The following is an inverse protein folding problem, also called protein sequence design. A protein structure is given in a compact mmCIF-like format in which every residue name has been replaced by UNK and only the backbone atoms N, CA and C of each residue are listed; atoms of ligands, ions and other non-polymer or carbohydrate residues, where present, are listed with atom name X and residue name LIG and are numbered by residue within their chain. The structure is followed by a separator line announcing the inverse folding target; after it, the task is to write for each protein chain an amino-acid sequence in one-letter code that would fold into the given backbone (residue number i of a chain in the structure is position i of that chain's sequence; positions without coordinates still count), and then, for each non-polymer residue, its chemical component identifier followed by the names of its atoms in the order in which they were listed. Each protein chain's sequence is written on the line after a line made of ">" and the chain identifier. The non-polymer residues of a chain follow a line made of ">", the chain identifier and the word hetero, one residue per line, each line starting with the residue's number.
data_IF_721543871523
#
_entry.id   IF_721543871523
#
_cell.length_a   1.000
_cell.length_b   1.000
_cell.length_c   1.000
_cell.angle_alpha   90.00
_cell.angle_beta   90.00
_cell.angle_gamma   90.00
#
_symmetry.space_group_name_H-M   'P 1'
#
loop_
_entity.id
_entity.type
_entity.pdbx_description
1 polymer ?
#
# COMPACT_ATOMS: atom_id res chain seq x y z
N UNK A 1 30.31 -35.60 -17.32
CA UNK A 1 29.22 -35.84 -16.42
C UNK A 1 29.09 -34.71 -15.91
N UNK A 2 29.79 -33.79 -15.60
CA UNK A 2 28.82 -32.62 -14.84
C UNK A 2 27.92 -31.32 -15.36
N UNK A 3 28.21 -30.94 -16.81
CA UNK A 3 27.66 -29.94 -17.88
C UNK A 3 26.28 -30.75 -17.90
N UNK A 4 26.38 -31.91 -18.41
CA UNK A 4 24.85 -32.81 -18.85
C UNK A 4 23.38 -32.78 -17.53
N UNK A 5 24.06 -32.67 -16.49
CA UNK A 5 23.08 -32.44 -15.46
C UNK A 5 22.63 -31.24 -14.69
N UNK A 6 23.35 -30.04 -15.51
CA UNK A 6 22.98 -29.01 -15.14
C UNK A 6 22.32 -28.23 -16.57
N UNK A 7 22.37 -28.92 -17.31
CA UNK A 7 21.47 -28.89 -18.95
C UNK A 7 20.20 -29.50 -18.47
N UNK A 8 19.84 -30.67 -17.54
CA UNK A 8 18.83 -31.28 -17.75
C UNK A 8 17.32 -30.97 -16.72
N UNK A 9 18.15 -29.55 -15.94
CA UNK A 9 17.17 -29.31 -14.97
C UNK A 9 16.53 -27.46 -15.55
N UNK A 10 17.65 -27.19 -15.79
CA UNK A 10 16.59 -25.94 -16.58
C UNK A 10 15.77 -26.04 -17.31
N UNK A 11 15.23 -27.03 -18.39
CA UNK A 11 13.69 -27.03 -19.07
C UNK A 11 12.49 -27.44 -17.90
N UNK A 12 12.97 -28.09 -17.01
CA UNK A 12 11.89 -28.31 -15.81
C UNK A 12 11.91 -26.78 -14.62
N UNK A 13 13.06 -26.28 -14.54
CA UNK A 13 12.35 -25.09 -13.48
C UNK A 13 12.48 -24.12 -14.30
N UNK A 14 12.61 -23.58 -15.59
CA UNK A 14 12.08 -22.54 -16.18
C UNK A 14 10.55 -22.26 -16.82
N UNK A 15 10.22 -23.48 -16.59
CA UNK A 15 8.40 -23.24 -17.03
C UNK A 15 7.67 -23.79 -15.54
N UNK A 16 7.85 -24.02 -14.44
CA UNK A 16 8.02 -24.09 -13.37
C UNK A 16 8.11 -22.47 -12.82
N UNK A 17 8.95 -21.85 -12.62
CA UNK A 17 9.20 -20.54 -12.30
C UNK A 17 8.85 -19.66 -13.12
N UNK A 18 7.99 -19.59 -14.35
CA UNK A 18 6.89 -19.07 -15.21
C UNK A 18 5.79 -19.05 -14.85
N UNK A 19 5.17 -20.44 -14.75
CA UNK A 19 3.58 -20.60 -13.88
C UNK A 19 3.87 -19.91 -12.77
N UNK A 20 4.64 -19.96 -11.76
CA UNK A 20 4.32 -19.27 -10.67
C UNK A 20 4.35 -18.33 -10.79
N UNK A 21 5.08 -17.41 -11.30
CA UNK A 21 5.03 -15.72 -11.80
C UNK A 21 3.72 -15.52 -12.49
N UNK A 22 3.25 -16.63 -13.32
CA UNK A 22 1.86 -15.98 -13.95
C UNK A 22 1.23 -16.57 -13.13
N UNK A 23 0.95 -17.39 -11.61
CA UNK A 23 -0.22 -17.49 -11.05
C UNK A 23 0.04 -15.82 -9.48
N UNK A 24 0.93 -16.18 -9.22
CA UNK A 24 1.44 -15.06 -8.33
C UNK A 24 0.93 -13.23 -8.64
N UNK A 25 1.40 -13.11 -10.25
CA UNK A 25 1.27 -11.74 -10.43
C UNK A 25 0.22 -11.40 -10.62
N UNK A 26 -1.09 -11.86 -11.31
CA UNK A 26 -2.30 -11.42 -11.28
C UNK A 26 -2.91 -11.26 -9.55
N UNK A 27 -2.89 -11.84 -8.59
CA UNK A 27 -3.04 -11.50 -7.48
C UNK A 27 -2.54 -10.06 -6.62
N UNK A 28 -1.35 -10.09 -7.00
CA UNK A 28 -0.87 -8.83 -6.67
C UNK A 28 -1.11 -7.68 -7.30
N UNK A 29 -1.29 -7.50 -8.27
CA UNK A 29 -1.80 -6.74 -9.53
C UNK A 29 -3.28 -6.08 -8.66
N UNK A 30 -4.31 -6.91 -8.89
CA UNK A 30 -5.72 -7.03 -7.83
C UNK A 30 -5.34 -6.05 -6.86
N UNK A 31 -4.91 -6.85 -5.86
CA UNK A 31 -3.95 -6.30 -4.56
C UNK A 31 -3.58 -4.62 -4.42
N UNK A 32 -3.09 -4.54 -5.41
CA UNK A 32 -2.21 -3.09 -5.72
C UNK A 32 -3.68 -2.13 -6.08
N UNK A 33 -4.28 -2.79 -7.15
CA UNK A 33 -5.60 -1.84 -7.35
C UNK A 33 -6.41 -1.67 -6.90
N UNK A 34 -6.96 -2.44 -5.91
CA UNK A 34 -7.56 -2.51 -4.76
C UNK A 34 -7.03 -1.55 -3.66
N UNK A 35 -5.96 -1.50 -3.01
CA UNK A 35 -5.55 -0.16 -2.16
C UNK A 35 -5.14 0.69 -2.85
N UNK A 36 -5.23 1.28 -3.98
CA UNK A 36 -5.12 2.54 -5.01
C UNK A 36 -6.56 3.36 -4.82
N UNK A 37 -7.53 2.05 -5.34
CA UNK A 37 -9.07 2.29 -4.66
C UNK A 37 -9.38 2.97 -3.28
N UNK A 38 -9.09 1.93 -2.30
CA UNK A 38 -8.86 2.47 -0.93
C UNK A 38 -8.64 3.60 -0.48
N UNK A 39 -7.59 3.55 -1.09
CA UNK A 39 -7.10 4.92 -0.82
C UNK A 39 -7.98 6.24 -1.77
N UNK A 40 -8.58 6.28 -1.98
CA UNK A 40 -9.47 7.48 -3.13
C UNK A 40 -10.98 7.31 -2.46
N UNK A 41 -11.14 6.44 -2.48
CA UNK A 41 -12.83 5.95 -2.03
C UNK A 41 -13.15 7.13 -0.51
N UNK A 42 -12.12 7.22 0.38
CA UNK A 42 -13.27 8.09 1.65
C UNK A 42 -13.09 9.57 0.95
N UNK A 43 -12.06 10.22 0.08
CA UNK A 43 -12.53 11.51 -0.15
C UNK A 43 -13.77 11.12 -1.49
N UNK A 44 -13.99 10.76 -2.45
CA UNK A 44 -14.89 10.78 -3.16
C UNK A 44 -15.97 10.04 -2.37
N UNK A 45 -15.91 9.87 -1.41
CA UNK A 45 -17.19 9.55 -0.64
C UNK A 45 -17.80 10.58 0.59
N UNK A 46 -16.82 11.45 0.53
CA UNK A 46 -17.12 12.76 1.88
C UNK A 46 -17.83 13.28 0.09
N UNK A 47 -16.58 13.82 -1.05
CA UNK A 47 -17.43 13.98 -2.13
C UNK A 47 -19.38 14.27 -2.51
N UNK A 48 -19.09 12.48 -2.77
CA UNK A 48 -20.62 12.63 -2.84
C UNK A 48 -21.48 12.53 -2.04
N UNK A 49 -20.94 12.81 -0.34
CA UNK A 49 -21.43 13.25 0.76
C UNK A 49 -21.97 14.44 0.41
N UNK A 50 -21.42 15.49 0.53
CA UNK A 50 -21.43 16.62 0.29
C UNK A 50 -22.42 17.32 -1.08
N UNK A 51 -22.36 16.60 -1.97
CA UNK A 51 -23.61 16.63 -3.02
C UNK A 51 -24.86 16.03 -2.98
N UNK A 52 -24.85 14.77 -2.47
CA UNK A 52 -26.05 14.16 -2.44
C UNK A 52 -27.04 15.13 -0.90
N UNK A 53 -26.42 16.17 -0.26
CA UNK A 53 -27.06 16.78 0.81
C UNK A 53 -27.79 17.58 -0.37
N UNK A 54 -27.89 18.40 -1.37
CA UNK A 54 -28.63 18.92 -2.36
C UNK A 54 -29.22 18.48 -3.05
N UNK A 55 -29.88 17.01 -3.32
CA UNK A 55 -31.48 16.41 -3.18
C UNK A 55 -30.93 15.95 -4.58
N UNK A 56 -29.73 15.62 -4.91
CA UNK A 56 -29.02 15.22 -6.38
C UNK A 56 -29.23 13.81 -6.27
N UNK A 57 -29.63 13.22 -7.69
CA UNK A 57 -30.46 11.70 -8.28
C UNK A 57 -28.99 10.80 -7.26
N UNK A 58 -28.99 9.97 -6.87
CA UNK A 58 -28.02 8.67 -7.14
C UNK A 58 -27.17 8.64 -8.18
N UNK A 59 -27.71 8.46 -9.15
CA UNK A 59 -27.15 8.44 -10.99
C UNK A 59 -26.21 9.52 -11.35
N UNK A 60 -26.39 11.00 -10.87
CA UNK A 60 -26.26 11.74 -11.34
C UNK A 60 -24.96 12.02 -10.79
N UNK A 61 -24.87 11.47 -9.00
CA UNK A 61 -23.75 11.75 -8.17
C UNK A 61 -22.73 11.09 -8.72
N UNK A 62 -23.29 9.36 -9.03
CA UNK A 62 -22.04 8.76 -9.89
C UNK A 62 -21.95 8.70 -11.15
N UNK A 63 -22.38 9.87 -11.89
CA UNK A 63 -21.74 10.83 -13.11
C UNK A 63 -20.63 11.54 -12.81
N UNK A 64 -21.32 12.49 -11.94
CA UNK A 64 -20.13 13.86 -11.05
C UNK A 64 -18.68 12.88 -10.86
N UNK A 65 -18.65 12.09 -9.79
CA UNK A 65 -17.32 11.42 -9.65
C UNK A 65 -16.80 10.54 -10.79
N UNK A 66 -17.41 9.82 -11.67
CA UNK A 66 -17.01 9.27 -12.77
C UNK A 66 -16.71 10.06 -13.85
N UNK A 67 -16.86 11.47 -13.77
CA UNK A 67 -15.85 12.61 -15.06
C UNK A 67 -15.09 12.93 -14.13
N UNK A 68 -14.90 13.25 -12.35
CA UNK A 68 -13.71 13.63 -12.15
C UNK A 68 -12.60 12.75 -12.33
N UNK A 69 -11.31 13.92 -12.35
CA UNK A 69 -10.06 13.51 -12.87
C UNK A 69 -9.43 13.69 -11.14
N UNK A 70 -9.97 13.78 -10.47
CA UNK A 70 -9.17 13.44 -8.92
C UNK A 70 -9.21 11.96 -8.02
N UNK A 71 -10.03 10.99 -8.74
CA UNK A 71 -10.34 9.52 -8.23
C UNK A 71 -9.73 8.89 -10.13
N UNK A 72 -8.68 8.80 -10.21
CA UNK A 72 -8.16 8.04 -11.66
C UNK A 72 -8.85 6.17 -11.16
N UNK A 73 -8.26 5.99 -9.94
CA UNK A 73 -8.84 4.43 -9.80
C UNK A 73 -10.12 4.28 -9.62
N UNK A 74 -11.01 4.61 -8.79
CA UNK A 74 -12.54 4.85 -8.85
C UNK A 74 -13.37 5.10 -9.75
N UNK A 75 -12.62 6.13 -10.67
CA UNK A 75 -13.51 6.40 -11.79
C UNK A 75 -13.64 4.99 -12.54
N UNK A 76 -12.58 4.50 -12.78
CA UNK A 76 -12.79 3.58 -13.27
C UNK A 76 -13.83 1.94 -13.26
N UNK A 77 -14.14 2.22 -11.76
CA UNK A 77 -15.32 1.11 -11.43
C UNK A 77 -16.33 1.64 -11.52
N UNK A 78 -16.68 2.78 -11.12
CA UNK A 78 -18.13 4.01 -10.66
C UNK A 78 -18.37 3.79 -12.63
N UNK A 79 -17.06 4.19 -13.94
CA UNK A 79 -17.77 3.82 -15.31
C UNK A 79 -18.39 2.47 -15.65
N UNK A 80 -18.34 1.49 -14.49
CA UNK A 80 -18.16 -0.21 -14.69
C UNK A 80 -19.99 0.34 -14.32
N UNK A 81 -20.57 0.58 -13.27
CA UNK A 81 -21.94 0.96 -12.64
C UNK A 81 -22.66 2.01 -13.75
N UNK A 82 -21.68 3.11 -14.42
CA UNK A 82 -22.59 3.71 -15.19
C UNK A 82 -22.85 3.44 -16.59
N UNK A 83 -21.78 2.39 -17.31
CA UNK A 83 -22.23 1.61 -18.51
C UNK A 83 -22.98 0.72 -18.27
N UNK A 84 -23.43 -0.22 -16.98
CA UNK A 84 -24.67 -1.44 -16.86
C UNK A 84 -25.70 -0.23 -16.94
N UNK A 85 -25.90 0.75 -16.43
CA UNK A 85 -27.36 1.54 -16.58
C UNK A 85 -27.38 2.42 -17.71
N UNK A 86 -26.56 3.19 -18.58
CA UNK A 86 -26.75 3.24 -19.83
C UNK A 86 -26.78 2.56 -21.10
N UNK A 87 -25.70 1.33 -21.24
CA UNK A 87 -25.49 0.33 -22.11
C UNK A 87 -26.68 -0.64 -22.06
N UNK A 88 -26.64 -1.14 -20.83
CA UNK A 88 -27.40 -2.43 -20.60
C UNK A 88 -28.69 -2.16 -19.86
N UNK A 89 -29.25 -0.82 -20.43
CA UNK A 89 -30.32 -0.74 -19.11
C UNK A 89 -30.92 -1.45 -17.92
N UNK A 90 -29.83 -1.48 -17.43
CA UNK A 90 -30.34 -2.28 -15.83
C UNK A 90 -30.12 -0.88 -14.90
N UNK A 91 -31.26 -1.12 -13.52
CA UNK A 91 -31.29 -0.40 -13.12
C UNK A 91 -30.21 0.16 -12.06
N UNK A 92 -29.97 1.14 -11.43
CA UNK A 92 -29.04 1.44 -10.56
C UNK A 92 -28.72 0.34 -9.40
N UNK A 93 -29.59 -0.15 -8.78
CA UNK A 93 -29.58 -1.17 -7.28
C UNK A 93 -29.06 -2.12 -8.24
N UNK A 94 -29.63 -2.86 -9.63
CA UNK A 94 -28.35 -3.87 -9.62
C UNK A 94 -27.20 -3.98 -10.63
N UNK A 95 -27.18 -2.34 -10.94
CA UNK A 95 -26.20 -2.10 -11.21
C UNK A 95 -25.00 -1.74 -10.29
N UNK A 96 -25.24 -1.69 -8.69
CA UNK A 96 -24.57 -1.74 -7.75
C UNK A 96 -24.21 -3.08 -7.24
N UNK A 97 -25.06 -3.89 -7.12
CA UNK A 97 -24.98 -5.40 -6.83
C UNK A 97 -24.25 -5.73 -7.76
N UNK A 98 -24.41 -5.98 -8.88
CA UNK A 98 -23.46 -6.43 -9.82
C UNK A 98 -21.73 -6.12 -9.94
N UNK A 99 -21.70 -4.64 -9.98
CA UNK A 99 -20.62 -4.40 -9.67
C UNK A 99 -19.57 -4.67 -8.14
N UNK A 100 -20.39 -4.57 -7.10
CA UNK A 100 -19.87 -5.01 -6.26
C UNK A 100 -19.75 -6.49 -6.06
N UNK A 101 -19.68 -7.56 -6.81
CA UNK A 101 -19.38 -8.53 -6.81
C UNK A 101 -17.80 -8.71 -7.62
N UNK A 102 -17.93 -7.93 -8.59
CA UNK A 102 -16.56 -8.18 -9.14
C UNK A 102 -15.43 -6.95 -9.11
N UNK A 103 -15.99 -5.95 -8.35
CA UNK A 103 -14.81 -5.33 -7.94
C UNK A 103 -13.52 -5.46 -7.03
N UNK A 104 -12.40 -5.30 -7.00
CA UNK A 104 -11.46 -5.98 -6.38
C UNK A 104 -11.43 -5.41 -4.93
N UNK A 105 -11.86 -3.99 -4.67
CA UNK A 105 -11.55 -3.27 -3.69
C UNK A 105 -13.30 -3.92 -2.45
N UNK A 106 -12.55 -4.78 -1.66
CA UNK A 106 -13.45 -5.18 -0.49
C UNK A 106 -14.45 -3.68 0.29
N UNK A 107 -13.98 -2.60 0.65
CA UNK A 107 -14.93 -1.34 1.11
C UNK A 107 -15.53 -0.79 -0.28
N UNK A 108 -15.24 -0.86 -0.84
CA UNK A 108 -16.14 -0.41 -2.43
C UNK A 108 -16.96 -1.63 -2.41
N UNK A 109 -16.72 -2.90 -2.39
CA UNK A 109 -18.32 -3.78 -2.46
C UNK A 109 -18.51 -3.77 -1.48
N UNK A 110 -18.88 -2.83 -0.31
CA UNK A 110 -19.57 -3.13 1.20
C UNK A 110 -20.51 -1.29 0.69
N UNK A 111 -19.70 -0.80 0.05
CA UNK A 111 -20.21 0.52 -0.25
C UNK A 111 -21.55 0.68 -0.87
N UNK A 112 -21.06 -0.18 -2.22
CA UNK A 112 -21.98 -0.57 -3.02
C UNK A 112 -23.51 -0.94 -2.73
N UNK A 113 -23.18 -2.11 -1.95
CA UNK A 113 -24.41 -3.19 -1.32
C UNK A 113 -24.98 -2.12 -0.13
N UNK A 114 -23.99 -1.54 0.81
CA UNK A 114 -24.85 -0.63 1.48
C UNK A 114 -25.96 0.45 0.94
N UNK A 115 -25.21 0.98 -0.08
CA UNK A 115 -25.41 1.76 -1.13
C UNK A 115 -27.27 1.42 -1.71
N UNK A 116 -27.21 0.46 -2.34
CA UNK A 116 -28.32 -0.48 -2.86
C UNK A 116 -29.45 -0.92 -1.96
N UNK A 117 -29.19 -1.46 -0.57
CA UNK A 117 -29.78 -1.50 0.43
C UNK A 117 -30.54 -0.28 0.86
N UNK A 118 -29.86 1.01 0.91
CA UNK A 118 -30.13 2.16 1.07
C UNK A 118 -31.13 2.74 0.33
N UNK A 119 -31.36 2.80 -1.10
CA UNK A 119 -32.28 3.10 -1.90
C UNK A 119 -33.17 2.54 -2.14
N UNK A 120 -33.30 1.27 -2.03
CA UNK A 120 -34.18 0.49 -1.70
C UNK A 120 -35.48 0.11 -0.42
N UNK A 121 -34.48 0.40 1.14
CA UNK A 121 -35.34 1.04 1.63
C UNK A 121 -36.01 2.17 1.99
N UNK A 122 -35.83 3.22 1.12
CA UNK A 122 -36.31 4.28 0.77
C UNK A 122 -35.36 5.55 2.14
N UNK A 123 -33.94 4.96 2.42
CA UNK A 123 -33.02 5.51 3.09
C UNK A 123 -32.39 6.74 2.86
N UNK A 124 -32.27 7.60 3.78
CA UNK A 124 -31.44 9.07 3.73
C UNK A 124 -29.84 8.91 3.04
N UNK A 125 -30.16 9.21 1.84
CA UNK A 125 -28.49 9.27 1.04
C UNK A 125 -27.43 10.08 1.79
N UNK A 126 -27.68 11.30 1.71
CA UNK A 126 -27.12 12.06 2.78
C UNK A 126 -26.13 11.89 4.05
N UNK A 127 -27.31 11.01 4.56
CA UNK A 127 -26.79 10.27 6.20
C UNK A 127 -25.90 9.31 5.78
N UNK A 128 -26.24 8.31 4.78
CA UNK A 128 -25.47 7.19 4.60
C UNK A 128 -24.24 7.24 3.62
N UNK A 129 -23.92 8.18 3.22
CA UNK A 129 -22.85 8.43 2.78
C UNK A 129 -21.70 9.53 3.53
N UNK A 130 -22.53 10.44 4.72
CA UNK A 130 -21.94 10.77 5.74
C UNK A 130 -21.30 9.73 6.57
N UNK A 131 -22.41 8.70 6.82
CA UNK A 131 -21.68 7.94 8.59
C UNK A 131 -20.50 6.80 7.16
N UNK A 132 -20.69 6.54 6.03
CA UNK A 132 -20.03 5.69 5.65
C UNK A 132 -18.29 6.50 5.13
N UNK A 133 -18.62 7.98 4.66
CA UNK A 133 -17.10 8.59 5.15
C UNK A 133 -16.28 8.92 5.99
N UNK A 134 -17.17 9.00 7.11
CA UNK A 134 -16.56 8.63 8.51
C UNK A 134 -15.71 7.57 8.85
N UNK A 135 -16.92 6.32 8.61
CA UNK A 135 -15.97 5.01 8.74
C UNK A 135 -14.50 4.89 7.68
N UNK A 136 -14.63 5.35 6.74
CA UNK A 136 -13.80 5.39 5.91
C UNK A 136 -12.71 5.91 6.02
N UNK A 137 -12.77 7.15 6.81
CA UNK A 137 -11.93 8.69 6.86
C UNK A 137 -11.03 7.79 8.09
N UNK A 138 -11.81 7.12 9.12
CA UNK A 138 -11.10 6.39 10.36
C UNK A 138 -10.28 5.40 10.00
N UNK A 139 -10.55 4.41 9.14
CA UNK A 139 -9.69 3.37 8.57
C UNK A 139 -8.44 4.07 7.38
N UNK A 140 -8.55 5.30 7.15
CA UNK A 140 -7.82 5.55 6.62
C UNK A 140 -6.73 6.37 7.03
N UNK A 141 -7.27 7.14 8.05
CA UNK A 141 -6.10 7.53 9.42
C UNK A 141 -5.24 6.54 10.30
N UNK A 142 -6.19 5.45 10.83
CA UNK A 142 -5.29 4.23 11.28
C UNK A 142 -4.49 3.70 10.20
N UNK A 143 -4.64 3.07 9.04
CA UNK A 143 -3.82 2.86 8.40
C UNK A 143 -2.43 4.12 7.86
N UNK A 144 -2.80 5.27 7.89
CA UNK A 144 -1.66 6.01 8.32
C UNK A 144 -0.49 5.83 8.99
N UNK A 145 -1.59 6.23 10.13
CA UNK A 145 -0.96 6.02 11.53
C UNK A 145 -0.30 4.80 11.74
N UNK A 146 -0.67 3.58 11.55
CA UNK A 146 0.13 2.11 11.30
C UNK A 146 1.55 2.61 10.60
N UNK A 147 1.48 3.36 9.18
CA UNK A 147 2.67 3.18 8.30
C UNK A 147 3.56 4.14 9.19
N UNK A 148 2.97 5.65 9.48
CA UNK A 148 4.02 6.23 10.82
C UNK A 148 4.82 5.80 11.59
N UNK A 149 3.99 4.77 12.94
CA UNK A 149 4.60 4.03 13.52
C UNK A 149 5.73 2.43 13.11
N UNK A 150 5.25 2.47 11.87
CA UNK A 150 6.32 1.53 11.67
C UNK A 150 7.99 2.27 11.16
N UNK A 151 7.47 3.27 10.56
CA UNK A 151 8.66 4.56 9.85
C UNK A 151 9.26 5.19 11.73
N UNK A 152 8.66 5.27 12.27
CA UNK A 152 9.36 5.79 13.58
C UNK A 152 10.38 3.92 14.28
N UNK A 153 9.27 2.98 13.98
CA UNK A 153 10.18 1.89 14.44
C UNK A 153 11.84 1.54 13.75
N UNK A 154 11.23 1.88 12.14
CA UNK A 154 12.69 2.09 11.40
C UNK A 154 13.86 3.00 12.19
N UNK A 155 13.08 4.07 12.27
CA UNK A 155 14.21 5.31 12.75
C UNK A 155 14.93 4.55 14.29
N UNK A 156 14.06 3.91 14.92
CA UNK A 156 14.96 4.06 16.24
C UNK A 156 15.91 2.63 16.24
N UNK A 157 15.43 1.85 15.10
CA UNK A 157 16.54 0.72 14.85
C UNK A 157 17.57 1.56 14.62
N UNK A 158 17.45 1.91 13.50
CA UNK A 158 19.14 2.65 12.86
C UNK A 158 19.31 3.60 13.73
N UNK A 159 18.90 4.24 14.67
CA UNK A 159 20.07 5.52 15.79
C UNK A 159 19.87 4.21 16.59
N UNK A 160 19.71 2.93 16.75
CA UNK A 160 20.30 2.12 17.72
C UNK A 160 21.34 1.47 16.92
N UNK A 161 21.29 1.03 16.15
CA UNK A 161 22.14 0.10 15.43
C UNK A 161 23.14 0.64 14.91
N UNK A 162 23.11 1.32 14.01
CA UNK A 162 23.82 2.24 13.01
C UNK A 162 24.30 3.41 13.53
N UNK A 163 23.97 4.17 14.19
CA UNK A 163 24.55 5.71 15.28
C UNK A 163 24.93 5.19 16.51
N UNK A 164 24.47 4.76 17.41
CA UNK A 164 24.62 4.02 18.80
C UNK A 164 25.64 3.01 18.97
N UNK A 165 25.51 1.93 18.25
CA UNK A 165 26.51 1.02 18.38
C UNK A 165 28.19 1.55 17.78
N UNK A 166 28.42 2.02 16.53
CA UNK A 166 29.41 2.68 16.53
C UNK A 166 30.17 3.43 17.18
N UNK A 167 29.65 4.40 17.93
CA UNK A 167 29.81 5.72 18.65
C UNK A 167 30.20 4.98 19.90
N UNK A 168 29.34 3.90 20.65
CA UNK A 168 30.08 2.90 21.66
C UNK A 168 31.62 2.41 21.58
N UNK A 169 31.34 2.06 20.36
CA UNK A 169 32.68 1.23 19.49
C UNK A 169 33.97 2.56 19.81
N UNK A 170 33.30 3.74 19.12
CA UNK A 170 34.42 4.55 18.64
C UNK A 170 35.49 4.68 20.27
N UNK A 171 34.06 5.21 21.10
CA UNK A 171 34.36 5.76 22.36
C UNK A 171 35.46 4.41 23.27
N UNK A 172 35.31 3.52 23.11
CA UNK A 172 35.83 1.98 23.85
C UNK A 172 37.25 2.32 22.68
N UNK A 173 37.13 2.41 21.88
CA UNK A 173 38.60 2.41 20.69
C UNK A 173 39.66 4.13 21.60
N UNK A 174 39.34 4.77 22.02
CA UNK A 174 39.93 6.38 22.41
C UNK A 174 40.17 5.97 23.50
N UNK A 175 39.66 4.88 24.31
CA UNK A 175 39.85 4.73 25.87
C UNK A 175 41.05 3.57 25.72
N UNK A 176 40.99 2.84 24.86
CA UNK A 176 41.84 1.67 24.33
C UNK A 176 43.70 2.41 23.88
N UNK A 177 43.37 3.35 23.61
CA UNK A 177 44.02 4.21 22.40
C UNK A 177 45.18 5.09 23.30
N UNK A 178 43.94 5.33 24.67
CA UNK A 178 44.23 6.36 25.74
C UNK A 178 45.35 5.06 26.89
N UNK A 179 44.82 3.90 26.94
CA UNK A 179 45.88 3.10 27.79
C UNK A 179 46.71 2.33 26.88
N UNK A 180 48.03 2.30 27.41
CA UNK A 180 48.50 1.35 26.98
C UNK A 180 48.70 0.07 26.45
N UNK A 181 47.50 -0.33 26.11
CA UNK A 181 46.88 -1.46 25.73
C UNK A 181 46.88 -1.87 24.52
N UNK A 182 48.39 -2.96 23.65
CA UNK A 182 48.11 -3.11 22.82
C UNK A 182 47.38 -4.39 22.15
N UNK A 183 46.28 -4.25 21.10
CA UNK A 183 45.01 -5.56 20.79
C UNK A 183 45.76 -5.74 19.47
N UNK A 184 47.14 -5.61 19.33
CA UNK A 184 47.99 -6.10 18.11
C UNK A 184 47.41 -5.73 16.97
N UNK A 185 46.45 -4.85 17.24
CA UNK A 185 46.14 -3.84 15.61
C UNK A 185 46.21 -2.71 16.07
N UNK A 186 46.94 -1.36 15.01
CA UNK A 186 47.48 -0.17 15.17
C UNK A 186 45.82 0.71 15.30
N UNK A 187 45.59 1.46 15.86
CA UNK A 187 44.82 2.06 16.14
C UNK A 187 43.88 2.60 14.85
N UNK A 188 44.92 3.60 13.85
CA UNK A 188 44.12 3.59 12.12
C UNK A 188 43.95 2.65 11.52
N UNK A 189 44.38 1.13 12.33
CA UNK A 189 43.80 0.50 11.09
C UNK A 189 41.97 -0.43 11.46
N UNK A 190 41.75 0.00 13.37
CA UNK A 190 41.09 -0.05 13.84
C UNK A 190 40.20 0.82 13.70
N UNK A 191 40.19 2.11 13.44
CA UNK A 191 39.57 3.38 12.82
C UNK A 191 38.69 2.66 11.69
N UNK A 192 39.82 2.72 10.47
CA UNK A 192 39.45 2.21 9.41
C UNK A 192 38.40 1.17 8.85
N UNK A 193 38.91 0.28 10.23
CA UNK A 193 37.36 -1.07 9.99
C UNK A 193 36.41 -0.47 10.59
N UNK A 194 36.01 0.27 11.78
CA UNK A 194 34.86 0.57 12.40
C UNK A 194 34.28 1.56 11.38
N UNK A 195 34.86 2.45 10.43
CA UNK A 195 34.28 3.24 9.18
C UNK A 195 33.46 2.59 8.07
N UNK A 196 34.69 1.51 7.52
CA UNK A 196 34.29 0.86 6.52
C UNK A 196 32.71 -0.33 6.82
N UNK A 197 32.82 -0.89 8.09
CA UNK A 197 31.74 -1.36 8.83
C UNK A 197 30.51 -0.47 8.57
N UNK A 198 30.67 0.39 8.84
CA UNK A 198 29.50 1.62 9.76
C UNK A 198 29.17 1.92 7.98
N UNK A 199 29.85 1.99 6.31
CA UNK A 199 29.75 2.68 5.28
C UNK A 199 28.86 1.67 4.85
N UNK A 200 29.23 -0.38 4.66
CA UNK A 200 28.31 -1.45 4.10
C UNK A 200 27.07 -1.15 5.28
N UNK A 201 27.24 -1.17 6.85
CA UNK A 201 25.52 -1.37 6.95
C UNK A 201 24.55 -0.18 7.01
N UNK A 202 25.03 0.96 6.19
CA UNK A 202 24.32 2.25 6.01
C UNK A 202 24.19 1.98 4.18
N UNK A 203 24.95 1.55 3.41
CA UNK A 203 24.31 1.17 2.24
C UNK A 203 23.26 -0.04 2.47
N UNK A 204 23.10 -0.77 2.99
CA UNK A 204 22.30 -2.01 3.13
C UNK A 204 21.26 -1.36 3.77
N UNK A 205 21.26 -0.19 4.84
CA UNK A 205 20.14 0.22 5.37
C UNK A 205 19.46 0.73 4.10
N UNK A 206 20.35 1.59 3.54
CA UNK A 206 19.33 2.23 2.62
C UNK A 206 18.33 2.08 1.39
N UNK A 207 19.18 0.33 1.01
CA UNK A 207 18.68 -0.29 -0.08
C UNK A 207 17.53 -0.97 0.98
N UNK A 208 17.33 -1.12 2.06
CA UNK A 208 16.21 -1.79 3.07
C UNK A 208 15.02 -0.80 2.67
N UNK A 209 16.01 0.60 3.15
CA UNK A 209 14.80 1.26 3.46
C UNK A 209 13.97 1.74 1.57
N UNK A 210 14.63 1.42 0.58
CA UNK A 210 14.39 1.77 -0.65
C UNK A 210 13.25 0.55 -1.33
N UNK A 211 13.42 -0.52 -0.25
CA UNK A 211 12.50 -1.71 -0.72
C UNK A 211 11.16 -1.55 -0.02
N UNK A 212 11.49 -1.11 1.23
CA UNK A 212 10.18 -0.82 2.24
C UNK A 212 9.10 0.33 1.88
N UNK A 213 10.08 1.35 1.12
CA UNK A 213 8.97 2.63 0.81
C UNK A 213 7.74 2.30 -0.09
N UNK A 214 6.83 2.50 0.32
CA UNK A 214 5.76 2.30 -0.40
C UNK A 214 5.71 3.47 -1.61
N UNK A 215 6.08 3.08 -2.73
CA UNK A 215 5.51 4.04 -3.98
C UNK A 215 4.30 4.79 -3.81
N UNK A 216 4.09 5.27 -3.42
CA UNK A 216 2.53 6.41 -3.47
C UNK A 216 2.26 6.95 -5.07
#
# INVERSE_FOLDING_TARGET
>A
MSRIFNIFWIPIVMPFVTFLILYYYPSTERDSLAKRIDQELPFAVIHMSSISGSGIEPTEIFKIIGLSREYPFLRKEIRKVLNQINLYGYDLVTSLNNVSKTTPSTKLAELFSGLSTTITSGGNLSEFFAKRADSLLITYRLDREKYTKIAETFMDIYISIVIAAPMILMILLVLISLSSYNVGLSTDQLTALIIGIMGVINVIFIFILHLKQPRY
#
